data_IF_142316758234
#
_entry.id   IF_142316758234
#
_cell.length_a   1.000
_cell.length_b   1.000
_cell.length_c   1.000
_cell.angle_alpha   90.00
_cell.angle_beta   90.00
_cell.angle_gamma   90.00
#
_symmetry.space_group_name_H-M   'P 1'
#
loop_
_entity.id
_entity.type
_entity.pdbx_description
1 polymer ?
#
# COMPACT_ATOMS: atom_id res chain seq x y z
N UNK A 1 14.67 9.86 8.69
CA UNK A 1 14.43 8.11 9.10
C UNK A 1 12.78 8.95 9.17
N UNK A 2 11.92 8.07 8.57
CA UNK A 2 10.49 8.19 8.66
C UNK A 2 9.75 6.75 8.96
N UNK A 3 9.57 6.09 10.38
CA UNK A 3 9.04 4.66 10.19
C UNK A 3 7.49 5.49 9.61
N UNK A 4 6.99 4.75 9.15
CA UNK A 4 5.05 4.86 8.85
C UNK A 4 5.03 4.56 10.30
N UNK A 5 4.12 5.55 10.48
CA UNK A 5 3.31 5.38 12.11
C UNK A 5 2.15 4.30 11.63
N UNK A 6 2.65 3.18 12.73
CA UNK A 6 1.29 2.60 13.01
C UNK A 6 -0.25 2.61 12.72
N UNK A 7 -0.26 3.62 12.70
CA UNK A 7 -1.73 4.89 13.06
C UNK A 7 -2.04 4.44 11.72
N UNK A 8 -1.60 4.13 10.58
CA UNK A 8 -1.80 3.42 9.35
C UNK A 8 -2.97 2.55 8.97
N UNK A 9 -3.15 1.81 10.28
CA UNK A 9 -3.69 0.69 10.43
C UNK A 9 -4.87 1.27 11.79
N UNK A 10 -6.28 0.75 11.11
CA UNK A 10 -7.79 1.30 11.92
C UNK A 10 -7.27 0.59 13.14
N UNK A 11 -7.00 0.97 14.42
CA UNK A 11 -7.43 -0.39 15.43
C UNK A 11 -8.74 -0.39 15.41
N UNK A 12 -8.98 -1.33 14.97
CA UNK A 12 -10.66 -2.28 14.58
C UNK A 12 -11.03 -2.89 16.15
N UNK A 13 -10.51 -2.20 17.35
CA UNK A 13 -11.33 -2.70 18.66
C UNK A 13 -12.11 -2.52 18.90
N UNK A 14 -13.23 -1.89 18.18
CA UNK A 14 -14.07 -1.06 18.37
C UNK A 14 -15.17 -1.49 17.60
N UNK A 15 -15.63 -2.58 16.87
CA UNK A 15 -16.56 -3.12 16.10
C UNK A 15 -17.28 -4.49 16.81
N UNK A 16 -17.62 -4.50 18.25
CA UNK A 16 -17.99 -5.71 18.97
C UNK A 16 -19.20 -5.92 17.69
N UNK A 17 -19.14 -7.11 16.90
CA UNK A 17 -19.78 -7.64 16.60
C UNK A 17 -20.26 -8.93 17.96
N UNK A 18 -21.50 -8.51 18.29
CA UNK A 18 -22.25 -9.50 19.22
C UNK A 18 -22.33 -10.80 18.74
N UNK A 19 -21.52 -11.32 19.18
CA UNK A 19 -21.43 -13.06 19.02
C UNK A 19 -22.68 -13.58 20.41
N UNK A 20 -23.91 -13.76 20.13
CA UNK A 20 -24.56 -14.23 21.06
C UNK A 20 -24.78 -16.03 20.97
N UNK A 21 -23.89 -16.66 21.70
CA UNK A 21 -23.80 -17.74 22.16
C UNK A 21 -25.11 -18.77 22.74
N UNK A 22 -25.41 -19.75 21.19
CA UNK A 22 -26.83 -20.05 21.65
C UNK A 22 -26.58 -21.42 20.60
N UNK A 23 -26.65 -22.48 21.39
CA UNK A 23 -26.71 -24.08 21.10
C UNK A 23 -25.81 -25.04 20.85
N UNK A 24 -25.57 -25.62 21.98
CA UNK A 24 -24.78 -27.04 22.24
C UNK A 24 -24.81 -27.40 21.50
N UNK A 25 -24.28 -28.52 20.38
CA UNK A 25 -24.84 -30.15 20.22
C UNK A 25 -23.20 -31.06 20.40
N UNK A 26 -22.90 -31.75 21.27
CA UNK A 26 -21.50 -32.35 21.38
C UNK A 26 -21.33 -33.32 20.10
N UNK A 27 -20.06 -32.96 19.96
CA UNK A 27 -18.92 -33.96 18.96
C UNK A 27 -17.90 -33.43 19.66
N UNK A 28 -16.87 -34.97 19.76
CA UNK A 28 -15.56 -34.86 20.82
C UNK A 28 -14.89 -34.66 19.62
N UNK A 29 -14.11 -32.92 19.89
CA UNK A 29 -12.58 -33.14 19.02
C UNK A 29 -12.29 -32.02 20.12
N UNK A 30 -10.94 -32.01 20.49
CA UNK A 30 -10.31 -31.47 21.74
C UNK A 30 -10.38 -29.87 20.68
N UNK A 31 -10.79 -29.16 21.33
CA UNK A 31 -10.86 -27.59 20.92
C UNK A 31 -9.62 -27.45 21.78
N UNK A 32 -8.08 -27.29 20.99
CA UNK A 32 -7.06 -27.08 21.00
C UNK A 32 -7.57 -25.89 21.57
N UNK A 33 -6.95 -24.79 22.84
CA UNK A 33 -6.83 -24.20 22.68
C UNK A 33 -5.42 -23.31 22.23
N UNK A 34 -5.72 -23.25 20.83
CA UNK A 34 -5.02 -22.44 19.60
C UNK A 34 -4.74 -21.28 19.91
N UNK A 35 -5.03 -20.18 21.02
CA UNK A 35 -4.47 -19.21 21.49
C UNK A 35 -2.84 -19.34 22.48
N UNK A 36 -2.95 -20.55 22.74
CA UNK A 36 -1.62 -21.29 23.72
C UNK A 36 -0.41 -21.47 22.39
N UNK A 37 -1.28 -21.92 21.18
CA UNK A 37 -0.25 -22.82 20.16
C UNK A 37 1.03 -21.57 19.63
N UNK A 38 2.19 -22.27 19.92
CA UNK A 38 3.64 -21.56 19.32
C UNK A 38 3.39 -21.52 18.06
N UNK A 39 4.41 -20.61 17.58
CA UNK A 39 4.16 -20.40 15.77
C UNK A 39 4.33 -21.78 14.78
N UNK A 40 5.69 -22.28 15.44
CA UNK A 40 5.68 -23.94 14.60
C UNK A 40 4.48 -24.86 14.31
N UNK A 41 3.54 -24.70 15.54
CA UNK A 41 1.84 -25.67 15.85
C UNK A 41 1.37 -24.60 14.85
N UNK A 42 1.54 -23.27 14.95
CA UNK A 42 0.30 -22.48 13.72
C UNK A 42 0.68 -22.48 12.32
N UNK A 43 2.17 -22.90 12.00
CA UNK A 43 2.22 -23.17 10.56
C UNK A 43 2.16 -23.89 10.51
N UNK A 44 2.17 -25.00 11.13
CA UNK A 44 1.32 -26.44 10.91
C UNK A 44 0.18 -26.61 10.19
N UNK A 45 -0.55 -25.59 11.37
CA UNK A 45 -2.02 -26.09 11.06
C UNK A 45 -2.26 -25.15 9.53
N UNK A 46 -1.53 -24.61 8.73
CA UNK A 46 -2.20 -23.67 7.72
C UNK A 46 -2.41 -25.05 6.51
N UNK A 47 -1.44 -26.35 6.73
CA UNK A 47 -1.69 -27.29 6.04
C UNK A 47 -3.05 -27.77 6.26
N UNK A 48 -3.99 -27.65 7.11
CA UNK A 48 -5.37 -28.62 7.50
C UNK A 48 -6.47 -27.03 7.26
N UNK A 49 -6.84 -27.20 6.10
CA UNK A 49 -8.41 -26.67 5.95
C UNK A 49 -9.66 -26.54 6.47
N UNK A 50 -9.86 -26.68 7.70
CA UNK A 50 -10.28 -26.38 8.93
C UNK A 50 -9.68 -25.30 9.26
N UNK A 51 -8.81 -25.53 10.33
CA UNK A 51 -7.54 -24.70 11.00
C UNK A 51 -7.34 -23.59 10.18
N UNK A 52 -6.89 -23.97 9.07
CA UNK A 52 -6.02 -22.33 8.06
C UNK A 52 -6.76 -21.47 8.82
N UNK A 53 -7.77 -20.90 8.54
CA UNK A 53 -8.24 -19.57 8.70
C UNK A 53 -7.73 -19.04 10.09
N UNK A 54 -8.27 -19.69 11.35
CA UNK A 54 -7.87 -19.47 12.57
C UNK A 54 -6.76 -19.45 13.02
N UNK A 55 -5.37 -19.94 12.16
CA UNK A 55 -4.17 -19.71 12.31
C UNK A 55 -3.52 -18.98 11.65
N UNK A 56 -4.15 -18.34 10.18
CA UNK A 56 -3.89 -17.36 10.00
C UNK A 56 -3.88 -16.14 10.54
N UNK A 57 -5.08 -15.90 11.34
CA UNK A 57 -5.60 -14.67 11.72
C UNK A 57 -4.55 -14.56 13.70
N UNK A 58 -4.18 -15.96 13.98
CA UNK A 58 -3.44 -15.83 15.04
C UNK A 58 -1.76 -15.66 14.68
N UNK A 59 -1.62 -15.78 13.46
CA UNK A 59 -0.46 -15.74 13.15
C UNK A 59 0.35 -13.75 13.05
N UNK A 60 -1.18 -13.34 12.44
CA UNK A 60 -1.25 -11.85 12.00
C UNK A 60 -1.46 -11.20 13.46
N UNK A 61 -2.03 -11.77 14.15
CA UNK A 61 -2.24 -11.24 15.86
C UNK A 61 -0.84 -10.90 16.13
N UNK A 62 0.02 -12.06 16.43
CA UNK A 62 1.64 -12.39 16.17
C UNK A 62 2.03 -11.41 16.08
N UNK A 63 1.99 -11.05 14.61
CA UNK A 63 2.49 -10.07 13.70
C UNK A 63 2.26 -8.98 14.51
N UNK A 64 1.02 -7.99 14.68
CA UNK A 64 0.82 -7.31 15.77
C UNK A 64 1.28 -6.91 16.89
N UNK A 65 1.15 -8.10 17.91
CA UNK A 65 1.51 -7.71 18.73
C UNK A 65 3.02 -7.28 18.91
N UNK A 66 4.06 -7.59 18.24
CA UNK A 66 5.62 -6.98 17.90
C UNK A 66 6.85 -7.86 18.46
N UNK A 67 6.04 -8.99 19.20
CA UNK A 67 6.71 -9.51 20.35
C UNK A 67 7.62 -10.67 19.71
N UNK A 68 7.38 -11.25 18.40
CA UNK A 68 8.26 -11.91 17.17
C UNK A 68 8.98 -11.17 16.57
N UNK A 69 10.08 -10.94 16.34
CA UNK A 69 11.02 -10.30 15.62
C UNK A 69 11.45 -11.41 14.58
N UNK A 70 11.35 -12.75 14.81
CA UNK A 70 11.78 -13.52 13.92
C UNK A 70 10.63 -14.50 13.01
N UNK A 71 9.87 -13.36 12.71
CA UNK A 71 8.19 -14.00 12.45
C UNK A 71 7.93 -14.11 10.66
N UNK A 72 8.98 -13.19 10.24
CA UNK A 72 9.26 -13.35 8.88
C UNK A 72 9.94 -14.61 8.62
N UNK A 73 11.40 -14.97 9.13
CA UNK A 73 11.97 -16.01 8.97
C UNK A 73 11.39 -17.43 9.02
N UNK A 74 10.35 -17.29 10.14
CA UNK A 74 9.63 -18.67 10.45
C UNK A 74 8.16 -19.04 9.30
N UNK A 75 7.91 -17.87 9.25
CA UNK A 75 6.95 -17.94 7.52
C UNK A 75 7.53 -18.26 6.34
N UNK A 76 8.82 -17.82 5.96
CA UNK A 76 9.54 -18.18 4.98
C UNK A 76 10.11 -19.55 4.95
N UNK A 77 10.92 -20.07 5.93
CA UNK A 77 11.67 -21.06 6.51
C UNK A 77 10.75 -22.38 6.51
N UNK A 78 9.56 -22.18 6.72
CA UNK A 78 8.47 -23.02 6.93
C UNK A 78 7.74 -23.95 5.46
N UNK A 79 7.84 -25.58 5.70
CA UNK A 79 7.61 -26.07 4.34
C UNK A 79 6.34 -25.49 3.95
N UNK A 80 5.87 -25.39 2.26
CA UNK A 80 4.66 -25.45 1.67
C UNK A 80 4.11 -23.74 2.85
N UNK A 81 4.52 -23.36 3.55
CA UNK A 81 3.86 -21.89 4.19
C UNK A 81 3.37 -20.82 2.93
N UNK A 82 4.12 -20.55 2.33
CA UNK A 82 3.80 -19.66 1.26
C UNK A 82 2.80 -20.19 0.22
N UNK A 83 3.30 -20.95 -0.27
CA UNK A 83 2.06 -22.03 -1.02
C UNK A 83 0.79 -22.08 -0.31
N UNK A 84 0.43 -22.18 0.83
CA UNK A 84 -0.75 -22.07 1.69
C UNK A 84 -1.49 -20.94 1.43
N UNK A 85 -0.34 -19.65 2.08
CA UNK A 85 -0.77 -18.20 2.11
C UNK A 85 -1.09 -17.96 0.79
N UNK A 86 -0.07 -18.33 -0.42
CA UNK A 86 -0.99 -17.85 -2.00
C UNK A 86 -2.38 -18.38 -2.18
N UNK A 87 -2.74 -19.72 -1.70
CA UNK A 87 -3.73 -20.27 -2.41
C UNK A 87 -5.03 -19.77 -1.62
N UNK A 88 -4.92 -19.22 -0.44
CA UNK A 88 -5.98 -17.89 0.14
C UNK A 88 -6.60 -17.08 -0.75
N UNK A 89 -4.96 -15.97 -0.85
CA UNK A 89 -5.09 -14.93 -2.40
C UNK A 89 -5.51 -15.38 -3.59
N UNK A 90 -5.19 -16.39 -4.00
CA UNK A 90 -5.79 -16.61 -5.34
C UNK A 90 -6.89 -17.61 -5.28
N UNK A 91 -7.88 -17.53 -4.26
CA UNK A 91 -8.87 -18.31 -3.82
C UNK A 91 -10.41 -17.08 -4.03
N UNK A 92 -9.73 -15.52 -3.71
CA UNK A 92 -11.09 -14.81 -4.27
C UNK A 92 -10.93 -14.42 -5.65
N UNK A 93 -9.78 -14.86 -6.34
CA UNK A 93 -10.43 -14.00 -7.59
C UNK A 93 -11.70 -14.26 -8.49
N UNK A 94 -11.85 -15.39 -8.18
CA UNK A 94 -13.26 -15.91 -8.80
C UNK A 94 -14.90 -14.85 -8.74
N UNK A 95 -13.94 -14.16 -7.06
CA UNK A 95 -14.94 -13.06 -7.08
C UNK A 95 -14.94 -11.41 -6.94
N UNK A 96 -14.40 -11.59 -8.42
CA UNK A 96 -14.10 -10.08 -9.37
C UNK A 96 -14.58 -10.06 -10.71
N UNK A 97 -15.11 -11.38 -10.99
CA UNK A 97 -16.36 -11.30 -11.98
C UNK A 97 -17.12 -12.32 -11.86
N UNK A 98 -18.35 -11.66 -11.10
CA UNK A 98 -18.55 -10.18 -10.84
C UNK A 98 -18.23 -10.03 -9.61
N UNK A 99 -18.08 -8.35 -9.74
CA UNK A 99 -17.36 -8.31 -8.71
C UNK A 99 -18.09 -8.33 -6.43
N UNK A 100 -18.30 -9.46 -6.35
CA UNK A 100 -19.24 -9.55 -5.31
C UNK A 100 -17.94 -10.05 -4.02
N UNK A 101 -16.97 -9.60 -3.62
CA UNK A 101 -16.29 -10.02 -2.52
C UNK A 101 -16.99 -9.66 -1.23
N UNK A 102 -17.34 -10.74 -0.43
CA UNK A 102 -17.90 -10.55 0.84
C UNK A 102 -16.68 -10.12 2.21
N UNK A 103 -17.46 -9.24 3.12
CA UNK A 103 -16.21 -8.60 3.83
C UNK A 103 -15.42 -10.07 4.76
N UNK A 104 -15.86 -10.79 4.92
CA UNK A 104 -15.55 -12.31 5.54
C UNK A 104 -14.36 -12.46 4.38
N UNK A 105 -14.35 -12.77 3.41
CA UNK A 105 -13.51 -13.33 2.43
C UNK A 105 -12.27 -12.26 1.80
N UNK A 106 -12.52 -10.75 2.01
CA UNK A 106 -11.50 -9.61 2.21
C UNK A 106 -10.70 -9.87 3.63
N UNK A 107 -11.25 -9.52 4.75
CA UNK A 107 -10.48 -10.15 6.19
C UNK A 107 -10.01 -10.76 6.25
N UNK A 108 -10.09 -12.23 5.81
CA UNK A 108 -8.96 -13.27 5.99
C UNK A 108 -8.29 -13.20 4.66
N UNK A 109 -8.21 -12.69 3.60
CA UNK A 109 -7.13 -12.00 2.45
C UNK A 109 -5.98 -11.40 3.22
N UNK A 110 -6.91 -10.18 4.11
CA UNK A 110 -5.99 -9.10 4.11
C UNK A 110 -5.34 -9.32 5.54
N UNK A 111 -5.56 -10.61 6.42
CA UNK A 111 -4.75 -10.79 7.26
C UNK A 111 -3.31 -12.28 6.40
N UNK A 112 -3.90 -12.35 5.67
CA UNK A 112 -2.91 -12.86 4.63
C UNK A 112 -1.65 -11.35 4.33
N UNK A 113 -2.43 -10.44 3.89
CA UNK A 113 -1.38 -9.58 3.44
C UNK A 113 -0.65 -9.16 4.52
N UNK A 114 -1.23 -9.10 5.97
CA UNK A 114 -0.08 -8.68 6.72
C UNK A 114 1.14 -9.39 6.87
N UNK A 115 0.47 -10.85 7.11
CA UNK A 115 1.76 -11.63 6.54
C UNK A 115 2.76 -11.43 5.55
N UNK A 116 2.20 -10.81 4.64
CA UNK A 116 3.00 -10.77 3.23
C UNK A 116 3.36 -9.59 3.15
N UNK A 117 2.79 -8.43 3.95
CA UNK A 117 3.84 -7.15 4.59
C UNK A 117 5.07 -7.62 5.66
N UNK A 118 5.00 -8.02 6.68
CA UNK A 118 6.12 -8.86 7.21
C UNK A 118 7.16 -9.38 6.35
N UNK A 119 6.69 -10.04 5.56
CA UNK A 119 8.09 -10.77 4.47
C UNK A 119 8.32 -9.69 3.69
N UNK A 120 8.05 -8.61 3.06
CA UNK A 120 8.06 -8.13 2.01
C UNK A 120 9.37 -6.83 3.05
N UNK A 121 8.70 -6.36 4.12
CA UNK A 121 9.55 -5.59 4.94
C UNK A 121 10.71 -6.17 5.95
N UNK A 122 11.20 -7.37 5.91
CA UNK A 122 12.25 -8.13 6.59
C UNK A 122 13.14 -7.96 5.76
N UNK A 123 14.24 -7.77 6.40
CA UNK A 123 15.52 -7.41 5.61
C UNK A 123 16.17 -8.75 5.18
N UNK A 124 15.70 -9.83 5.88
CA UNK A 124 16.56 -11.42 4.91
C UNK A 124 15.35 -11.95 4.05
N UNK A 125 14.21 -11.42 4.23
CA UNK A 125 13.25 -12.59 2.96
C UNK A 125 12.55 -11.45 2.14
N UNK A 126 12.90 -9.93 2.40
CA UNK A 126 12.50 -8.87 1.51
C UNK A 126 13.33 -9.56 0.06
N UNK A 127 14.57 -10.11 -0.33
CA UNK A 127 14.81 -10.14 -1.19
C UNK A 127 14.26 -11.55 -2.44
N UNK A 128 13.95 -12.30 -1.49
CA UNK A 128 13.92 -13.55 -2.06
C UNK A 128 11.98 -14.00 -2.20
N UNK A 129 11.12 -12.45 -1.44
CA UNK A 129 9.84 -12.44 -1.66
C UNK A 129 9.81 -11.60 -3.29
N UNK A 130 11.02 -10.64 -3.33
CA UNK A 130 10.59 -9.86 -4.92
C UNK A 130 11.43 -10.93 -5.72
N UNK A 131 12.52 -11.73 -5.31
CA UNK A 131 13.04 -12.74 -6.58
C UNK A 131 11.84 -13.73 -7.41
N UNK A 132 11.29 -14.29 -6.20
CA UNK A 132 10.38 -15.14 -6.63
C UNK A 132 8.74 -14.53 -7.24
N UNK A 133 8.86 -13.17 -7.08
CA UNK A 133 7.63 -12.71 -7.61
C UNK A 133 6.01 -12.77 -7.14
N UNK A 134 6.53 -12.98 -5.80
CA UNK A 134 5.13 -13.61 -4.65
C UNK A 134 4.04 -11.77 -4.86
N UNK A 135 4.86 -10.81 -4.71
CA UNK A 135 4.16 -9.61 -4.78
C UNK A 135 3.31 -9.18 -6.28
N UNK A 136 3.42 -10.09 -7.33
CA UNK A 136 2.55 -10.03 -8.60
C UNK A 136 0.94 -10.71 -8.50
N UNK A 137 1.18 -11.41 -7.09
CA UNK A 137 -0.47 -11.82 -6.91
C UNK A 137 -1.62 -10.89 -6.38
N UNK A 138 -0.64 -10.25 -6.12
CA UNK A 138 -1.55 -8.95 -5.22
C UNK A 138 -1.96 -7.41 -6.52
N UNK A 139 -1.48 -8.06 -7.51
CA UNK A 139 -1.61 -7.28 -8.95
C UNK A 139 -3.37 -6.89 -9.47
N UNK A 140 -4.37 -8.13 -9.36
CA UNK A 140 -5.59 -8.56 -9.71
C UNK A 140 -6.44 -7.52 -8.82
N UNK A 141 -5.41 -7.37 -7.19
CA UNK A 141 -6.72 -6.52 -6.50
C UNK A 141 -6.64 -4.84 -6.71
N UNK A 142 -5.21 -4.82 -7.02
CA UNK A 142 -5.11 -3.17 -7.32
C UNK A 142 -5.93 -2.88 -8.29
N UNK A 143 -6.18 -3.51 -9.19
CA UNK A 143 -6.94 -3.53 -10.54
C UNK A 143 -8.33 -3.26 -10.68
N UNK A 144 -8.79 -3.85 -9.30
CA UNK A 144 -10.14 -3.49 -9.11
C UNK A 144 -11.00 -2.28 -9.21
N UNK A 145 -12.19 -1.71 -9.51
CA UNK A 145 -12.56 -0.53 -9.48
C UNK A 145 -13.76 -0.23 -8.06
N UNK A 146 -14.46 -1.19 -8.05
CA UNK A 146 -15.49 -1.43 -7.17
C UNK A 146 -14.95 -0.73 -5.54
N UNK A 147 -16.01 0.31 -5.66
CA UNK A 147 -15.59 1.53 -3.94
C UNK A 147 -16.47 0.84 -2.67
N UNK A 148 -16.63 -0.53 -3.14
CA UNK A 148 -17.13 -0.77 -1.53
C UNK A 148 -16.23 -1.62 -0.75
N UNK A 149 -16.64 -1.43 0.69
CA UNK A 149 -15.78 -1.82 2.00
C UNK A 149 -14.32 -3.11 1.26
N UNK A 150 -15.27 -4.03 1.33
CA UNK A 150 -14.23 -5.23 1.14
C UNK A 150 -12.98 -5.03 0.28
N UNK A 151 -13.46 -4.37 -1.08
CA UNK A 151 -12.48 -3.91 -2.30
C UNK A 151 -11.50 -2.77 -1.75
N UNK A 152 -12.21 -1.50 -0.75
CA UNK A 152 -11.15 -0.69 -0.56
C UNK A 152 -10.16 -1.41 0.78
N UNK A 153 -10.36 -2.26 1.40
CA UNK A 153 -10.04 -2.57 2.38
C UNK A 153 -8.61 -3.75 1.68
N UNK A 154 -9.19 -4.55 1.12
CA UNK A 154 -8.40 -4.94 0.15
C UNK A 154 -6.83 -4.31 -0.89
N UNK A 155 -7.41 -3.52 -1.33
CA UNK A 155 -6.63 -2.00 -1.99
C UNK A 155 -5.58 -1.94 -0.86
N UNK A 156 -6.11 -1.52 -0.04
CA UNK A 156 -5.06 -0.63 1.20
C UNK A 156 -3.69 -1.54 1.35
N UNK A 157 -4.35 -2.93 2.10
CA UNK A 157 -3.46 -3.83 2.45
C UNK A 157 -2.38 -4.46 1.01
N UNK A 158 -2.86 -4.23 -0.06
CA UNK A 158 -1.97 -5.04 -0.86
C UNK A 158 -1.22 -3.76 -1.06
N UNK A 159 -1.52 -2.12 -1.08
CA UNK A 159 -0.49 -1.53 -1.50
C UNK A 159 0.46 -1.56 0.30
N UNK A 160 -0.11 -1.90 1.42
CA UNK A 160 0.90 -1.82 2.11
C UNK A 160 2.14 -2.94 1.66
N UNK A 161 1.36 -3.95 1.23
CA UNK A 161 2.71 -5.14 0.75
C UNK A 161 3.86 -4.68 -0.15
N UNK A 162 3.55 -3.74 -1.35
CA UNK A 162 4.47 -3.14 -1.68
C UNK A 162 4.86 -2.13 -1.01
N UNK A 163 4.35 -1.25 -0.33
CA UNK A 163 5.08 -0.52 0.32
C UNK A 163 6.56 -0.63 1.21
N UNK A 164 5.90 -1.77 1.79
CA UNK A 164 7.07 -2.44 2.63
C UNK A 164 7.97 -2.88 1.83
N UNK A 165 8.25 -3.02 0.84
CA UNK A 165 9.75 -3.09 -0.14
C UNK A 165 10.24 -2.11 -0.43
N UNK A 166 9.62 -0.57 -0.17
CA UNK A 166 9.77 0.54 -0.79
C UNK A 166 10.26 1.36 0.72
N UNK A 167 10.21 0.79 2.01
CA UNK A 167 10.07 1.58 2.83
C UNK A 167 11.45 2.24 2.75
N UNK A 168 12.87 1.38 3.09
CA UNK A 168 14.46 1.89 3.18
C UNK A 168 14.71 2.34 1.70
N UNK A 169 14.78 3.84 1.43
CA UNK A 169 15.56 4.08 0.47
C UNK A 169 17.00 3.50 0.39
N UNK A 170 17.98 3.93 1.03
CA UNK A 170 19.31 2.97 1.06
C UNK A 170 18.94 1.85 1.32
N UNK A 171 18.58 0.68 1.41
CA UNK A 171 18.45 -0.28 1.11
C UNK A 171 18.51 -1.00 -0.52
N UNK A 172 19.77 -1.82 -0.18
CA UNK A 172 20.64 -2.05 -1.73
C UNK A 172 19.78 -2.79 -2.15
N UNK A 173 18.37 -3.40 -1.76
CA UNK A 173 17.41 -4.37 -2.59
C UNK A 173 16.60 -3.46 -2.87
N UNK A 174 16.75 -2.20 -2.55
CA UNK A 174 15.14 -1.24 -3.16
C UNK A 174 15.37 -0.69 -4.43
N UNK A 175 16.37 -0.66 -4.60
CA UNK A 175 16.85 -0.59 -6.34
C UNK A 175 16.41 -1.76 -6.72
N UNK A 176 16.61 -2.57 -6.71
CA UNK A 176 16.10 -4.07 -7.44
C UNK A 176 14.25 -4.03 -7.20
N UNK A 177 14.00 -3.73 -6.29
CA UNK A 177 12.73 -3.41 -5.75
C UNK A 177 11.77 -2.19 -7.06
N UNK A 178 12.36 -1.44 -6.81
CA UNK A 178 11.97 -0.28 -7.93
C UNK A 178 12.17 -0.89 -9.35
N UNK A 179 13.06 -1.76 -9.89
CA UNK A 179 13.27 -1.93 -11.26
C UNK A 179 11.91 -3.26 -11.12
N UNK A 180 11.92 -4.30 -10.13
CA UNK A 180 11.02 -5.47 -10.83
C UNK A 180 9.76 -4.53 -10.52
N UNK A 181 9.09 -3.95 -9.71
CA UNK A 181 8.00 -3.19 -9.60
C UNK A 181 7.53 -2.66 -11.16
N UNK A 182 8.13 -1.65 -11.78
CA UNK A 182 8.18 -1.00 -12.78
C UNK A 182 8.44 -2.16 -14.43
N UNK A 183 9.14 -3.17 -14.39
CA UNK A 183 9.16 -3.87 -15.44
C UNK A 183 7.37 -5.09 -15.39
N UNK A 184 7.14 -5.09 -13.78
CA UNK A 184 6.28 -5.79 -14.03
C UNK A 184 4.91 -5.11 -14.58
N UNK A 185 4.75 -3.62 -14.40
CA UNK A 185 3.72 -3.11 -14.89
C UNK A 185 2.73 -2.91 -13.65
N UNK A 186 3.62 -2.42 -12.17
CA UNK A 186 2.99 -1.85 -11.21
C UNK A 186 2.52 -0.51 -11.22
N UNK A 187 3.00 0.33 -12.00
CA UNK A 187 2.93 1.67 -11.95
C UNK A 187 1.23 2.55 -12.44
N UNK A 188 0.64 1.72 -13.65
CA UNK A 188 -0.93 2.05 -13.22
C UNK A 188 -1.88 1.15 -12.59
N UNK A 189 -1.06 0.54 -11.60
CA UNK A 189 -2.12 0.27 -10.29
C UNK A 189 -1.78 1.13 -9.16
N UNK A 190 -0.94 1.76 -9.55
CA UNK A 190 -1.08 2.74 -8.53
C UNK A 190 -1.56 4.17 -8.48
N UNK A 191 -1.82 4.56 -10.04
CA UNK A 191 -2.67 5.15 -10.36
C UNK A 191 -4.23 4.76 -10.30
N UNK A 192 -4.79 3.93 -10.60
CA UNK A 192 -6.24 3.58 -10.13
C UNK A 192 -6.06 3.71 -8.94
N UNK A 193 -5.47 3.24 -7.77
CA UNK A 193 -5.25 2.89 -6.73
C UNK A 193 -5.44 4.50 -6.11
N UNK A 194 -4.98 5.45 -6.97
CA UNK A 194 -5.33 6.99 -6.38
C UNK A 194 -6.89 7.35 -6.66
N UNK A 195 -6.72 6.66 -8.02
CA UNK A 195 -8.31 7.31 -8.64
C UNK A 195 -9.29 6.82 -8.14
N UNK A 196 -10.12 5.58 -7.76
CA UNK A 196 -10.44 4.96 -6.52
C UNK A 196 -10.78 4.19 -5.47
N UNK A 197 -9.39 4.90 -4.58
CA UNK A 197 -9.40 4.22 -3.42
C UNK A 197 -9.54 5.38 -2.48
N UNK A 198 -10.10 4.78 -1.30
CA UNK A 198 -10.35 5.74 -0.40
C UNK A 198 -9.05 6.89 0.32
N UNK A 199 -9.10 8.02 1.08
CA UNK A 199 -8.00 8.53 1.47
C UNK A 199 -6.36 7.89 1.72
N UNK A 200 -6.90 6.73 2.75
CA UNK A 200 -5.89 6.17 2.93
C UNK A 200 -4.84 5.12 1.86
N UNK A 201 -5.86 4.78 0.96
CA UNK A 201 -5.65 4.09 0.09
C UNK A 201 -4.54 4.74 -1.17
N UNK A 202 -5.55 6.17 -1.67
CA UNK A 202 -4.77 7.11 -1.94
C UNK A 202 -3.48 7.88 -1.78
N UNK A 203 -3.28 7.94 -0.38
CA UNK A 203 -2.04 8.53 0.54
C UNK A 203 -0.81 7.57 0.40
N UNK A 204 -0.85 5.83 0.40
CA UNK A 204 -0.49 4.77 0.23
C UNK A 204 0.30 4.78 -0.93
N UNK A 205 -0.12 4.98 -2.13
CA UNK A 205 -0.13 4.95 -3.65
C UNK A 205 0.70 6.09 -4.17
N UNK A 206 -0.40 7.65 -3.48
CA UNK A 206 0.85 8.35 -3.99
C UNK A 206 2.60 8.35 -3.31
N UNK A 207 2.23 7.75 -1.88
CA UNK A 207 3.72 7.63 -1.38
C UNK A 207 4.55 6.51 -1.88
N UNK A 208 3.59 5.56 -2.46
CA UNK A 208 4.40 4.82 -3.36
C UNK A 208 5.15 5.41 -4.37
N UNK A 209 4.17 6.20 -5.23
CA UNK A 209 4.50 6.61 -6.37
C UNK A 209 6.28 7.93 -6.31
N UNK A 210 6.11 8.27 -4.86
CA UNK A 210 7.12 9.22 -4.65
C UNK A 210 8.44 8.66 -4.24
N UNK A 211 8.24 7.32 -3.48
CA UNK A 211 9.46 6.44 -3.35
C UNK A 211 10.15 5.98 -4.60
N UNK A 212 9.23 5.54 -5.78
CA UNK A 212 9.22 5.65 -7.02
C UNK A 212 10.15 6.26 -7.65
N UNK A 213 9.73 7.60 -7.86
CA UNK A 213 10.77 9.30 -7.96
C UNK A 213 11.61 9.26 -7.59
N UNK A 214 11.72 9.15 -6.23
CA UNK A 214 13.38 9.45 -5.81
C UNK A 214 14.22 8.56 -6.12
N UNK A 215 14.14 7.02 -6.82
CA UNK A 215 15.04 6.62 -7.78
C UNK A 215 15.40 7.11 -9.01
N UNK A 216 16.48 7.24 -9.49
CA UNK A 216 17.03 7.85 -10.80
C UNK A 216 15.90 6.77 -11.69
N UNK A 217 16.10 5.64 -11.79
CA UNK A 217 15.43 4.94 -12.72
C UNK A 217 14.06 4.77 -12.37
N UNK A 218 12.83 4.75 -11.56
CA UNK A 218 11.66 5.42 -11.10
C UNK A 218 11.65 6.60 -12.19
N UNK A 219 12.24 7.71 -11.84
CA UNK A 219 12.05 8.68 -12.80
C UNK A 219 12.12 9.18 -13.87
N UNK A 220 13.33 8.22 -14.55
CA UNK A 220 13.77 7.84 -16.34
C UNK A 220 12.53 7.63 -16.46
N UNK A 221 11.62 6.32 -15.96
CA UNK A 221 10.34 5.46 -16.64
C UNK A 221 9.79 6.42 -16.72
N UNK A 222 9.56 7.38 -15.32
CA UNK A 222 8.19 8.54 -15.47
C UNK A 222 8.00 9.50 -16.65
N UNK A 223 9.50 9.76 -17.69
CA UNK A 223 9.49 10.48 -18.22
C UNK A 223 9.34 9.76 -19.98
N UNK A 224 9.48 8.58 -20.00
CA UNK A 224 9.47 8.17 -21.17
C UNK A 224 8.11 6.68 -20.85
N UNK A 225 7.44 6.75 -22.28
CA UNK A 225 7.08 7.98 -22.66
C UNK A 225 6.59 9.31 -22.22
N UNK A 226 6.53 10.42 -22.58
CA UNK A 226 5.98 11.94 -22.25
C UNK A 226 4.91 11.38 -21.45
N UNK A 227 3.86 10.86 -21.73
CA UNK A 227 1.99 10.67 -21.51
C UNK A 227 2.17 9.93 -20.29
N UNK A 228 3.40 8.97 -19.91
CA UNK A 228 3.15 8.60 -18.31
C UNK A 228 3.40 9.39 -17.55
N UNK A 229 4.51 10.55 -17.59
CA UNK A 229 4.21 11.57 -16.77
C UNK A 229 3.07 12.40 -16.34
N UNK A 230 2.75 12.78 -17.67
CA UNK A 230 1.10 13.18 -18.08
C UNK A 230 0.02 12.86 -17.29
N UNK A 231 -0.21 11.62 -17.46
CA UNK A 231 -1.26 10.50 -16.91
C UNK A 231 -1.22 11.04 -15.02
N UNK A 232 0.43 10.63 -14.76
CA UNK A 232 0.45 10.89 -12.99
C UNK A 232 -0.04 12.54 -13.03
N UNK A 233 0.43 13.83 -13.57
CA UNK A 233 0.18 14.88 -13.19
C UNK A 233 -1.64 15.28 -13.23
N UNK A 234 -2.23 14.69 -13.97
CA UNK A 234 -3.97 14.28 -14.24
C UNK A 234 -4.38 13.55 -12.89
N UNK A 235 -3.93 12.30 -12.65
CA UNK A 235 -4.44 11.72 -11.77
C UNK A 235 -4.55 12.19 -10.76
N UNK A 236 -3.06 13.23 -10.18
CA UNK A 236 -2.80 14.05 -9.06
C UNK A 236 -3.55 15.25 -9.36
N UNK A 237 -4.14 16.26 -10.60
CA UNK A 237 -4.48 16.64 -10.42
C UNK A 237 -6.36 16.98 -9.85
N UNK A 238 -6.99 15.38 -10.40
CA UNK A 238 -8.37 15.41 -10.21
C UNK A 238 -8.29 14.56 -8.65
N UNK A 239 -7.59 14.18 -7.91
CA UNK A 239 -7.48 13.62 -6.34
C UNK A 239 -7.27 15.01 -5.97
N UNK A 240 -6.73 16.33 -6.09
CA UNK A 240 -6.67 17.39 -5.25
C UNK A 240 -7.98 17.65 -5.50
N UNK A 241 -8.44 18.64 -6.99
CA UNK A 241 -9.80 18.85 -6.98
C UNK A 241 -11.24 18.06 -6.16
N UNK A 242 -11.07 16.75 -6.25
CA UNK A 242 -12.32 15.64 -5.36
C UNK A 242 -12.38 15.80 -4.32
N UNK A 243 -11.12 16.59 -3.97
CA UNK A 243 -11.15 16.80 -2.39
C UNK A 243 -11.96 18.02 -1.51
N UNK A 244 -12.34 18.91 -2.71
CA UNK A 244 -12.96 20.14 -2.27
C UNK A 244 -13.41 20.68 -0.94
N UNK A 245 -14.24 19.60 -0.47
CA UNK A 245 -15.17 19.47 0.72
C UNK A 245 -14.22 19.41 2.34
N UNK A 246 -13.13 18.17 2.21
CA UNK A 246 -12.33 18.07 3.32
C UNK A 246 -11.18 17.85 2.63
N UNK A 247 -9.99 18.35 2.65
CA UNK A 247 -8.81 18.43 2.06
C UNK A 247 -7.84 16.96 3.23
N UNK A 248 -7.71 15.96 2.59
CA UNK A 248 -6.88 14.81 3.46
C UNK A 248 -5.62 15.30 2.99
N UNK A 249 -4.77 15.77 4.59
CA UNK A 249 -3.72 16.04 4.54
C UNK A 249 -2.60 15.53 4.13
N UNK A 250 -2.99 13.97 4.40
CA UNK A 250 -1.84 13.11 4.44
C UNK A 250 -1.38 12.58 2.66
N UNK A 251 -2.92 12.51 2.22
CA UNK A 251 -3.00 12.35 0.72
C UNK A 251 -1.91 13.48 -0.01
N UNK A 252 -2.62 15.04 0.53
CA UNK A 252 -1.81 16.25 -0.22
C UNK A 252 0.07 16.19 -0.04
N UNK A 253 0.33 15.43 1.20
CA UNK A 253 1.26 15.56 1.71
C UNK A 253 2.32 15.02 0.65
N UNK A 254 1.67 13.81 0.23
CA UNK A 254 2.46 12.89 -0.66
C UNK A 254 2.28 13.27 -1.94
N UNK A 255 1.41 13.88 -2.38
CA UNK A 255 1.08 14.38 -3.54
C UNK A 255 2.31 15.43 -4.26
N UNK A 256 2.11 16.59 -2.87
CA UNK A 256 3.05 17.50 -3.20
C UNK A 256 4.67 16.91 -3.02
N UNK A 257 4.91 16.32 -2.47
CA UNK A 257 5.84 15.48 -2.31
C UNK A 257 6.50 15.42 -3.99
N UNK A 258 5.56 14.52 -4.71
CA UNK A 258 5.71 14.22 -5.87
C UNK A 258 5.94 15.48 -7.12
N UNK A 259 5.23 16.63 -7.11
CA UNK A 259 5.38 17.57 -7.20
C UNK A 259 6.48 18.00 -6.99
N UNK A 260 7.14 17.81 -5.99
CA UNK A 260 9.12 18.44 -5.60
C UNK A 260 9.60 18.22 -6.07
N UNK A 261 9.66 16.42 -6.18
CA UNK A 261 10.75 15.87 -7.28
C UNK A 261 10.66 16.16 -8.72
N UNK A 262 9.36 16.32 -9.17
CA UNK A 262 9.33 16.23 -10.33
C UNK A 262 9.84 17.88 -11.20
N UNK A 263 9.89 18.72 -10.04
CA UNK A 263 10.06 20.62 -9.92
C UNK A 263 11.12 20.28 -9.78
N UNK A 264 12.35 19.31 -10.00
CA UNK A 264 14.07 19.82 -9.60
C UNK A 264 14.27 19.66 -11.25
N UNK A 265 13.83 19.45 -12.19
CA UNK A 265 13.74 19.44 -13.87
C UNK A 265 13.04 20.56 -14.26
N UNK A 266 13.79 21.20 -15.16
CA UNK A 266 12.78 21.99 -16.43
C UNK A 266 11.82 21.91 -16.96
N UNK A 267 11.76 20.26 -17.81
CA UNK A 267 10.57 19.54 -18.11
C UNK A 267 9.18 19.23 -17.48
N UNK A 268 10.06 19.34 -15.82
CA UNK A 268 8.97 18.44 -14.75
C UNK A 268 8.51 19.78 -14.27
N UNK A 269 9.02 21.12 -14.46
CA UNK A 269 8.59 22.60 -13.84
C UNK A 269 7.47 23.01 -14.84
N UNK A 270 7.56 22.97 -16.38
CA UNK A 270 6.75 23.09 -17.85
C UNK A 270 5.18 21.91 -17.20
N UNK A 271 5.40 20.69 -17.17
CA UNK A 271 4.88 19.89 -17.00
C UNK A 271 3.28 20.48 -15.71
N UNK A 272 4.65 20.34 -14.47
CA UNK A 272 3.87 20.81 -13.20
C UNK A 272 2.67 21.91 -13.61
N UNK A 273 3.25 23.23 -14.13
CA UNK A 273 2.80 24.34 -14.61
C UNK A 273 1.45 24.07 -15.32
N UNK A 274 1.43 23.19 -15.92
CA UNK A 274 -0.32 22.83 -16.82
C UNK A 274 -1.15 21.88 -16.00
N UNK A 275 -0.40 21.07 -14.69
CA UNK A 275 -1.58 20.68 -13.99
C UNK A 275 -1.78 20.74 -12.81
N UNK A 276 -0.98 21.70 -12.11
CA UNK A 276 -0.77 22.04 -10.87
C UNK A 276 -2.41 22.65 -10.84
N UNK A 277 -3.34 22.07 -9.79
CA UNK A 277 -4.35 22.74 -9.01
C UNK A 277 -4.18 24.13 -8.66
N UNK A 278 -4.76 25.36 -8.60
CA UNK A 278 -4.69 26.83 -8.19
C UNK A 278 -5.43 26.51 -6.67
N UNK A 279 -6.18 25.86 -6.60
CA UNK A 279 -7.21 25.39 -4.78
C UNK A 279 -6.05 24.74 -3.91
N UNK A 280 -4.30 24.61 -4.66
CA UNK A 280 -3.67 24.29 -3.21
C UNK A 280 -3.54 25.41 -2.40
N UNK A 281 -3.74 26.93 -3.05
CA UNK A 281 -3.34 27.40 -2.73
C UNK A 281 -4.42 28.26 -1.58
N UNK A 282 -5.62 28.15 -1.72
CA UNK A 282 -6.66 28.32 -1.00
C UNK A 282 -6.80 27.80 0.99
N UNK A 283 -7.18 28.55 1.11
CA UNK A 283 -7.39 28.48 2.91
C UNK A 283 -7.53 27.38 3.29
N UNK A 284 -8.90 26.58 2.66
CA UNK A 284 -8.84 24.91 3.37
C UNK A 284 -7.89 23.96 3.27
N UNK A 285 -6.85 24.27 2.00
CA UNK A 285 -5.87 23.17 1.53
C UNK A 285 -4.62 23.40 2.50
N UNK A 286 -4.42 24.68 2.70
CA UNK A 286 -3.25 25.45 3.91
C UNK A 286 -3.59 24.95 4.63
N UNK A 287 -4.96 24.90 5.37
CA UNK A 287 -5.17 24.50 6.98
C UNK A 287 -5.01 23.08 7.13
N UNK A 288 -5.34 22.13 6.24
CA UNK A 288 -4.81 21.44 6.16
C UNK A 288 -3.92 21.05 6.76
N UNK A 289 -2.74 21.18 5.86
CA UNK A 289 -1.13 21.04 5.41
C UNK A 289 -0.75 21.37 6.54
N UNK A 290 -1.08 22.21 7.53
CA UNK A 290 -0.62 22.58 8.33
C UNK A 290 -0.33 21.47 10.10
N UNK A 291 -0.74 20.27 9.70
CA UNK A 291 -0.40 18.67 10.34
C UNK A 291 0.59 18.22 10.14
N UNK A 292 1.73 19.12 8.78
CA UNK A 292 2.85 18.95 7.90
C UNK A 292 3.55 19.80 7.31
N UNK A 293 3.85 21.21 8.65
CA UNK A 293 4.51 22.03 8.36
C UNK A 293 6.40 21.94 7.07
N UNK A 294 6.27 21.02 6.95
CA UNK A 294 7.22 20.37 5.77
C UNK A 294 6.29 20.60 4.29
N UNK A 295 5.71 20.18 4.32
CA UNK A 295 4.75 20.26 2.86
C UNK A 295 4.32 21.89 2.25
N UNK A 296 3.88 22.52 3.70
CA UNK A 296 3.81 24.12 3.34
C UNK A 296 5.31 24.61 2.77
N UNK A 297 6.45 24.37 3.14
CA UNK A 297 7.78 24.68 2.62
C UNK A 297 8.14 23.97 1.59
N UNK A 298 7.37 22.49 0.80
CA UNK A 298 7.74 22.04 -0.45
C UNK A 298 7.07 22.84 -1.50
N UNK A 299 5.34 23.19 -1.06
CA UNK A 299 4.73 23.98 -1.73
C UNK A 299 4.54 25.34 -2.76
N UNK A 300 5.73 26.06 -1.24
CA UNK A 300 6.35 27.02 -1.61
C UNK A 300 7.80 27.13 -2.77
N UNK A 301 8.44 25.96 -2.32
CA UNK A 301 9.74 25.95 -3.15
C UNK A 301 9.18 25.24 -4.53
N UNK A 302 8.19 24.55 -4.60
CA UNK A 302 7.60 24.22 -6.21
C UNK A 302 7.58 25.50 -6.63
N UNK A 303 6.48 26.49 -6.27
CA UNK A 303 5.58 27.35 -6.76
C UNK A 303 7.08 28.66 -7.03
N UNK A 304 8.48 28.99 -6.32
CA UNK A 304 9.13 29.66 -6.29
C UNK A 304 10.21 28.59 -7.74
N UNK A 305 10.14 27.59 -8.06
CA UNK A 305 11.20 26.83 -9.24
C UNK A 305 10.07 27.47 -10.31
N UNK A 306 9.15 27.37 -10.62
CA UNK A 306 8.14 27.32 -11.40
C UNK A 306 7.87 28.88 -11.85
N UNK A 307 8.22 29.72 -11.07
CA UNK A 307 8.48 31.11 -11.49
C UNK A 307 9.57 30.95 -12.24
N UNK A 308 10.94 30.66 -11.42
CA UNK A 308 12.18 30.85 -12.09
C UNK A 308 12.05 30.07 -13.18
N UNK A 309 12.01 29.21 -13.59
CA UNK A 309 11.79 28.23 -14.70
C UNK A 309 11.44 29.20 -16.42
N UNK A 310 10.63 29.91 -16.01
CA UNK A 310 10.28 31.35 -17.13
C UNK A 310 11.74 31.64 -17.63
N UNK A 311 12.93 32.32 -16.87
CA UNK A 311 14.31 32.90 -17.11
C UNK A 311 15.29 31.79 -17.99
N UNK A 312 15.23 30.92 -17.54
CA UNK A 312 15.90 29.75 -19.02
C UNK A 312 15.19 29.39 -20.21
N UNK A 313 14.58 29.95 -20.53
CA UNK A 313 13.54 29.68 -21.91
C UNK A 313 14.34 30.95 -23.03
N UNK A 314 15.44 31.53 -22.79
CA UNK A 314 16.19 31.93 -24.49
C UNK A 314 17.44 30.73 -24.58
N UNK A 315 17.39 29.93 -24.88
CA UNK A 315 18.52 29.42 -26.24
C UNK A 315 18.02 28.99 -27.13
#
# INVERSE_FOLDING_TARGET
>A
MMNLPDSLFPDFENSECAFTNGGATANGVRALDLSLASVDELLQLLGEPEHREKAISLLTRIKKQGSNKDLALQIWRSPNTIFFLLTEIISIYKSFTPEKLTMKESSRVCDVLVLFECLASHRQTKKEFLNVQIHCYLYPFLMTEERGRPFQYLRLMSLGVIGGLLKEIDDPIAKDSVHHLLQSGFFPMCLRSIEFGNDLSQSTASWIISRLLIQKQGLQYCYEPTTRMCAIMRVFKDAIEKMHDKPSATVLKNIIQCYLIVSETSRGCLLIKSFIPSILMSAPYINALRAHPASIKNLLEIFQRLAKGHETTTD
#
